data_IF_452155698740
#
_entry.id   IF_452155698740
#
_cell.length_a   1.000
_cell.length_b   1.000
_cell.length_c   1.000
_cell.angle_alpha   90.00
_cell.angle_beta   90.00
_cell.angle_gamma   90.00
#
_symmetry.space_group_name_H-M   'P 1'
#
loop_
_entity.id
_entity.type
_entity.pdbx_description
1 polymer ?
#
# COMPACT_ATOMS: atom_id res chain seq x y z
N UNK A 1 20.28 -14.72 -21.81
CA UNK A 1 20.80 -13.73 -21.83
C UNK A 1 20.85 -13.53 -23.68
N UNK A 2 20.30 -13.18 -24.29
CA UNK A 2 19.77 -12.67 -25.39
C UNK A 2 20.99 -12.21 -26.04
N UNK A 3 21.90 -13.19 -26.62
CA UNK A 3 22.90 -12.76 -27.28
C UNK A 3 22.47 -11.63 -28.73
N UNK A 4 21.65 -10.58 -28.66
CA UNK A 4 20.88 -9.74 -29.71
C UNK A 4 22.20 -8.80 -29.47
N UNK A 5 23.16 -9.39 -30.62
CA UNK A 5 24.26 -7.88 -31.46
C UNK A 5 23.51 -7.22 -32.24
N UNK A 6 24.08 -5.98 -32.40
CA UNK A 6 23.44 -4.75 -33.84
C UNK A 6 23.41 -5.43 -35.17
N UNK A 7 24.77 -6.20 -35.05
CA UNK A 7 24.43 -7.46 -36.08
C UNK A 7 23.62 -8.70 -36.48
N UNK A 8 23.27 -9.28 -35.70
CA UNK A 8 22.39 -10.25 -35.43
C UNK A 8 20.90 -9.22 -36.00
N UNK A 9 20.78 -8.64 -35.26
CA UNK A 9 19.34 -7.57 -35.80
C UNK A 9 19.12 -7.21 -36.57
N UNK A 10 20.49 -6.64 -37.35
CA UNK A 10 19.81 -6.15 -38.89
C UNK A 10 20.17 -7.36 -39.55
N UNK A 11 21.08 -8.76 -38.94
CA UNK A 11 20.21 -9.79 -40.23
C UNK A 11 19.38 -10.27 -39.96
N UNK A 12 18.78 -10.64 -38.80
CA UNK A 12 16.93 -10.77 -38.32
C UNK A 12 16.16 -9.95 -39.46
N UNK A 13 16.60 -8.57 -39.80
CA UNK A 13 16.10 -7.60 -40.20
C UNK A 13 15.93 -7.79 -41.58
N UNK A 14 16.53 -8.51 -42.53
CA UNK A 14 17.14 -8.30 -43.82
C UNK A 14 16.11 -10.05 -43.90
N UNK A 15 16.30 -11.20 -43.25
CA UNK A 15 15.93 -12.58 -43.61
C UNK A 15 14.65 -11.92 -43.09
N UNK A 16 13.96 -10.79 -42.26
CA UNK A 16 12.32 -10.70 -42.15
C UNK A 16 11.81 -10.36 -43.35
N UNK A 17 12.58 -9.03 -44.09
CA UNK A 17 12.11 -8.47 -45.22
C UNK A 17 11.90 -9.14 -45.77
N UNK A 18 13.11 -10.11 -46.46
CA UNK A 18 12.97 -10.90 -47.54
C UNK A 18 11.99 -12.02 -46.96
N UNK A 19 11.39 -12.81 -46.82
CA UNK A 19 10.33 -13.62 -45.56
C UNK A 19 9.11 -12.85 -46.57
N UNK A 20 8.86 -11.45 -45.89
CA UNK A 20 7.89 -10.91 -46.21
C UNK A 20 7.42 -10.03 -47.10
N UNK A 21 8.90 -9.99 -47.91
CA UNK A 21 8.54 -9.34 -49.25
C UNK A 21 8.82 -7.40 -49.13
N UNK A 22 10.04 -7.08 -49.95
CA UNK A 22 10.28 -5.72 -49.22
C UNK A 22 9.26 -4.61 -49.49
N UNK A 23 8.59 -5.29 -50.88
CA UNK A 23 7.66 -4.24 -51.14
C UNK A 23 6.07 -4.30 -50.33
N UNK A 24 5.83 -5.22 -49.07
CA UNK A 24 5.09 -5.39 -48.26
C UNK A 24 5.17 -4.89 -46.59
N UNK A 25 6.26 -4.90 -46.21
CA UNK A 25 6.86 -4.09 -45.31
C UNK A 25 6.68 -2.70 -45.38
N UNK A 26 6.73 -1.48 -45.98
CA UNK A 26 6.32 -0.43 -45.58
C UNK A 26 4.76 -0.15 -45.36
N UNK A 27 4.04 -1.07 -45.84
CA UNK A 27 2.84 -0.93 -46.28
C UNK A 27 1.99 -1.26 -44.84
N UNK A 28 2.94 -2.41 -44.01
CA UNK A 28 2.59 -2.74 -42.39
C UNK A 28 3.15 -1.76 -41.99
N UNK A 29 4.31 -1.08 -41.81
CA UNK A 29 4.68 -0.21 -41.31
C UNK A 29 4.07 0.93 -41.23
N UNK A 30 3.42 1.30 -42.12
CA UNK A 30 2.48 2.24 -42.47
C UNK A 30 0.94 1.83 -41.38
N UNK A 31 0.44 0.56 -41.83
CA UNK A 31 -0.48 0.34 -40.57
C UNK A 31 -0.27 0.57 -39.18
N UNK A 32 1.37 0.25 -38.78
CA UNK A 32 1.34 0.08 -37.13
C UNK A 32 1.64 1.93 -36.72
N UNK A 33 2.69 2.58 -37.78
CA UNK A 33 2.56 3.82 -37.59
C UNK A 33 1.09 4.46 -37.02
N UNK A 34 0.31 4.39 -38.43
CA UNK A 34 -1.19 4.94 -37.81
C UNK A 34 -1.73 3.99 -36.38
N UNK A 35 -1.73 2.75 -36.29
CA UNK A 35 -2.19 2.50 -35.11
C UNK A 35 -1.58 2.89 -34.01
N UNK A 36 -0.27 3.22 -34.02
CA UNK A 36 0.84 3.85 -32.86
C UNK A 36 0.21 5.17 -32.53
N UNK A 37 0.00 6.18 -33.39
CA UNK A 37 -0.44 7.58 -33.47
C UNK A 37 -1.91 7.62 -32.83
N UNK A 38 -2.83 6.22 -33.19
CA UNK A 38 -4.23 6.81 -32.66
C UNK A 38 -4.20 5.79 -31.17
N UNK A 39 -2.92 5.16 -31.11
CA UNK A 39 -3.44 4.77 -29.35
C UNK A 39 -2.62 5.92 -29.00
N UNK A 40 -1.51 6.74 -29.29
CA UNK A 40 -1.19 7.87 -28.68
C UNK A 40 -1.67 8.65 -28.55
N UNK A 41 -3.13 8.90 -29.45
CA UNK A 41 -3.75 9.84 -29.04
C UNK A 41 -4.76 10.30 -28.22
N UNK A 42 -5.52 8.43 -28.23
CA UNK A 42 -6.44 7.95 -27.37
C UNK A 42 -5.94 7.99 -26.21
N UNK A 43 -4.42 8.03 -25.97
CA UNK A 43 -3.67 7.89 -24.35
C UNK A 43 -4.02 9.34 -23.69
N UNK A 44 -3.70 10.05 -24.98
CA UNK A 44 -3.97 11.78 -24.42
C UNK A 44 -4.95 12.08 -24.25
N UNK A 45 -5.30 11.61 -24.88
CA UNK A 45 -7.19 12.56 -24.78
C UNK A 45 -7.67 11.82 -23.55
N UNK A 46 -7.58 10.93 -23.19
CA UNK A 46 -8.17 9.72 -21.83
C UNK A 46 -7.26 10.76 -20.43
N UNK A 47 -6.02 10.76 -20.85
CA UNK A 47 -5.08 11.88 -19.96
C UNK A 47 -5.37 13.25 -19.66
N UNK A 48 -6.03 13.45 -20.73
CA UNK A 48 -7.00 15.11 -20.91
C UNK A 48 -8.12 15.49 -19.99
N UNK A 49 -8.79 14.22 -19.80
CA UNK A 49 -10.21 13.68 -19.80
C UNK A 49 -10.22 13.51 -18.00
N UNK A 50 -8.64 12.67 -17.49
CA UNK A 50 -8.17 12.46 -15.96
C UNK A 50 -8.10 13.74 -15.55
N UNK A 51 -6.73 14.57 -16.27
CA UNK A 51 -6.31 15.96 -15.80
C UNK A 51 -7.75 16.75 -15.39
N UNK A 52 -8.63 16.86 -16.38
CA UNK A 52 -9.65 18.03 -15.71
C UNK A 52 -10.54 17.85 -14.60
N UNK A 53 -10.91 15.96 -14.42
CA UNK A 53 -11.69 15.53 -13.06
C UNK A 53 -10.85 15.23 -12.36
N UNK A 54 -9.53 15.31 -12.35
CA UNK A 54 -8.91 15.09 -11.00
C UNK A 54 -7.49 16.31 -10.63
N UNK A 55 -7.64 17.82 -11.54
CA UNK A 55 -7.29 19.07 -11.00
C UNK A 55 -6.05 19.01 -11.07
N UNK A 56 -5.10 17.32 -11.35
CA UNK A 56 -3.48 17.22 -11.04
C UNK A 56 -2.89 17.08 -12.60
N UNK A 57 -2.30 17.84 -13.01
CA UNK A 57 -1.67 18.03 -14.31
C UNK A 57 -0.69 16.85 -13.98
N UNK A 58 -1.08 16.20 -15.37
CA UNK A 58 -0.08 14.88 -15.32
C UNK A 58 0.77 15.46 -16.14
N UNK A 59 2.23 15.40 -16.16
CA UNK A 59 2.70 16.48 -16.98
C UNK A 59 3.99 15.16 -17.56
N UNK A 60 4.00 14.93 -18.73
CA UNK A 60 4.88 13.81 -19.38
C UNK A 60 6.12 13.56 -18.78
N UNK A 61 6.47 14.70 -18.60
CA UNK A 61 7.59 14.77 -17.70
C UNK A 61 7.86 14.32 -15.98
N UNK A 62 6.30 14.18 -15.37
CA UNK A 62 6.50 13.83 -14.02
C UNK A 62 6.46 12.67 -14.20
N UNK A 63 5.96 11.88 -14.56
CA UNK A 63 6.06 9.88 -14.75
C UNK A 63 7.70 9.55 -14.65
N UNK A 64 8.41 10.25 -15.66
CA UNK A 64 10.19 9.72 -15.55
C UNK A 64 10.54 9.67 -13.89
N UNK A 65 9.92 10.95 -13.55
CA UNK A 65 10.18 11.18 -11.74
C UNK A 65 9.35 10.32 -11.28
N UNK A 66 8.31 9.98 -11.53
CA UNK A 66 7.32 9.34 -10.88
C UNK A 66 7.44 7.45 -11.26
N UNK A 67 8.98 7.04 -10.97
CA UNK A 67 9.23 5.71 -11.11
C UNK A 67 8.74 4.93 -10.25
N UNK A 68 7.43 3.89 -10.27
CA UNK A 68 6.70 2.91 -9.99
C UNK A 68 7.51 2.03 -8.85
N UNK A 69 8.89 1.90 -8.76
CA UNK A 69 10.25 1.99 -7.46
C UNK A 69 9.85 2.42 -6.83
N UNK A 70 9.89 3.88 -6.88
CA UNK A 70 9.74 5.12 -5.49
C UNK A 70 8.50 4.52 -4.76
N UNK A 71 7.71 3.41 -4.88
CA UNK A 71 6.83 2.87 -4.33
C UNK A 71 7.00 1.90 -3.56
N UNK A 72 8.63 1.59 -3.35
CA UNK A 72 9.18 0.83 -2.63
C UNK A 72 8.30 0.38 -0.83
N UNK A 73 7.58 -0.89 -0.72
CA UNK A 73 6.65 -1.12 -0.07
C UNK A 73 7.66 -0.82 1.11
N UNK A 74 8.65 -1.45 1.33
CA UNK A 74 10.12 -1.17 2.28
C UNK A 74 10.18 0.09 2.91
N UNK A 75 9.80 1.60 2.33
CA UNK A 75 9.99 2.48 3.02
C UNK A 75 8.69 3.03 3.25
N UNK A 76 7.32 2.84 3.04
CA UNK A 76 6.57 2.87 3.75
C UNK A 76 6.34 2.22 4.89
N UNK A 77 6.57 1.11 5.28
CA UNK A 77 6.40 0.26 6.26
C UNK A 77 8.01 0.67 7.15
N UNK A 78 8.90 0.89 6.73
CA UNK A 78 10.20 1.49 7.49
C UNK A 78 9.51 3.06 8.39
N UNK A 79 9.34 4.16 7.72
CA UNK A 79 8.55 5.19 8.22
C UNK A 79 7.34 4.72 8.98
N UNK A 80 6.45 3.81 8.52
CA UNK A 80 5.15 3.87 9.44
C UNK A 80 5.98 2.63 10.47
N UNK A 81 6.79 1.87 10.41
CA UNK A 81 7.59 1.40 12.29
C UNK A 81 8.38 2.60 12.65
N UNK A 82 9.13 4.08 11.79
CA UNK A 82 9.89 4.44 12.53
C UNK A 82 8.67 5.81 13.71
N UNK A 83 7.70 6.33 12.84
CA UNK A 83 6.77 7.15 12.84
C UNK A 83 5.71 6.30 14.43
N UNK A 84 5.98 4.73 14.18
CA UNK A 84 5.19 4.32 15.22
C UNK A 84 5.86 4.34 16.40
N UNK A 85 7.10 4.03 16.22
CA UNK A 85 8.33 4.08 17.50
C UNK A 85 8.76 5.45 18.22
N UNK A 86 8.34 6.72 17.37
CA UNK A 86 8.45 7.61 18.12
C UNK A 86 7.04 8.04 18.57
N UNK A 87 5.59 7.42 18.08
CA UNK A 87 4.57 7.58 18.63
C UNK A 87 4.73 6.70 19.97
N UNK A 88 5.24 5.65 19.80
CA UNK A 88 5.90 4.69 21.67
C UNK A 88 6.29 5.39 22.26
N UNK A 89 7.64 6.27 21.87
CA UNK A 89 8.19 7.03 22.94
C UNK A 89 7.60 7.94 23.57
N UNK A 90 6.23 8.53 22.94
CA UNK A 90 5.88 9.54 23.46
C UNK A 90 4.29 8.96 24.11
N UNK A 91 3.93 7.68 23.81
CA UNK A 91 3.01 7.20 24.76
C UNK A 91 3.45 6.31 26.20
N UNK A 92 4.58 6.91 26.26
CA UNK A 92 5.01 6.36 27.51
C UNK A 92 4.65 7.53 28.80
N UNK A 93 4.20 8.40 28.63
CA UNK A 93 3.03 9.38 29.05
C UNK A 93 1.90 8.82 29.11
N UNK A 94 1.47 8.37 30.53
CA UNK A 94 0.12 8.05 31.19
C UNK A 94 -1.08 8.31 30.02
N UNK A 95 -2.27 7.09 30.01
CA UNK A 95 -2.78 7.40 28.99
C UNK A 95 -4.33 7.92 29.82
N UNK A 96 -4.42 9.53 28.79
CA UNK A 96 -5.32 10.41 29.41
C UNK A 96 -6.73 10.39 28.68
N UNK A 97 -6.95 9.05 28.49
CA UNK A 97 -8.23 8.70 27.70
C UNK A 97 -9.66 8.54 29.00
N UNK A 98 -10.05 9.45 28.93
CA UNK A 98 -11.18 9.23 30.47
C UNK A 98 -12.11 8.02 29.83
N UNK A 99 -12.59 7.85 28.61
CA UNK A 99 -13.31 6.45 28.20
C UNK A 99 -12.10 5.16 28.47
N UNK A 100 -11.28 5.11 28.53
CA UNK A 100 -10.37 3.87 28.50
C UNK A 100 -10.22 3.45 30.11
N UNK A 101 -10.62 4.82 30.88
CA UNK A 101 -10.47 4.95 32.75
C UNK A 101 -11.86 4.89 33.15
N UNK A 102 -12.90 4.94 32.71
CA UNK A 102 -14.16 4.72 32.63
C UNK A 102 -14.78 2.78 32.29
N UNK A 103 -14.00 2.57 31.64
CA UNK A 103 -13.80 1.08 31.11
C UNK A 103 -13.70 0.34 32.51
N UNK A 104 -12.21 0.75 32.41
CA UNK A 104 -11.46 -0.20 33.64
C UNK A 104 -11.91 -0.05 34.69
N UNK A 105 -13.04 0.56 34.95
CA UNK A 105 -13.73 0.74 36.51
C UNK A 105 -15.19 -0.34 36.14
N UNK A 106 -15.23 -0.40 34.86
CA UNK A 106 -16.40 -1.34 34.94
C UNK A 106 -16.30 -2.75 34.51
N UNK A 107 -14.50 -3.02 34.45
CA UNK A 107 -14.22 -4.44 34.50
C UNK A 107 -14.44 -5.16 36.05
N UNK A 108 -15.08 -6.22 36.14
CA UNK A 108 -14.86 -6.94 37.37
C UNK A 108 -13.53 -7.59 37.44
N UNK A 109 -13.07 -7.79 38.48
CA UNK A 109 -12.05 -8.76 38.72
C UNK A 109 -12.09 -10.21 38.93
N UNK A 110 -11.48 -10.72 37.68
CA UNK A 110 -11.11 -11.51 37.33
C UNK A 110 -11.98 -12.40 35.87
N UNK A 111 -12.27 -11.22 35.68
CA UNK A 111 -13.12 -11.01 33.91
C UNK A 111 -11.67 -11.68 32.78
N UNK A 112 -11.75 -12.71 32.59
CA UNK A 112 -10.81 -12.83 31.43
C UNK A 112 -10.76 -12.36 29.82
N UNK A 113 -12.30 -12.11 29.44
CA UNK A 113 -12.49 -11.17 28.31
C UNK A 113 -13.09 -10.01 28.37
N UNK A 114 -12.98 -8.66 27.84
CA UNK A 114 -13.36 -7.78 27.46
C UNK A 114 -14.29 -7.95 26.17
N UNK A 115 -15.90 -7.43 26.23
CA UNK A 115 -16.50 -7.43 25.22
C UNK A 115 -16.63 -6.06 24.36
N UNK A 116 -16.43 -5.87 23.59
CA UNK A 116 -15.86 -4.91 22.84
C UNK A 116 -17.09 -4.53 21.98
N UNK A 117 -17.60 -3.59 21.11
CA UNK A 117 -18.56 -3.87 19.87
C UNK A 117 -19.89 -3.76 20.34
N UNK A 118 -20.50 -3.18 18.83
CA UNK A 118 -22.23 -3.19 19.09
C UNK A 118 -22.69 -3.96 19.75
N UNK A 119 -24.25 -4.46 20.21
CA UNK A 119 -25.06 -5.21 20.67
C UNK A 119 -25.20 -6.22 19.24
N UNK A 120 -24.96 -5.85 18.06
CA UNK A 120 -25.54 -6.82 16.53
C UNK A 120 -24.05 -7.44 16.33
N UNK A 121 -22.73 -6.97 16.79
CA UNK A 121 -21.64 -7.93 16.73
C UNK A 121 -20.74 -7.50 17.87
N UNK A 122 -21.01 -8.48 18.54
CA UNK A 122 -19.63 -8.56 19.89
C UNK A 122 -18.18 -8.75 19.67
N UNK A 123 -17.35 -8.46 19.51
CA UNK A 123 -15.60 -9.16 20.11
C UNK A 123 -15.64 -9.19 21.21
N UNK A 124 -14.83 -10.46 21.14
CA UNK A 124 -14.45 -10.99 23.03
C UNK A 124 -12.85 -10.61 22.57
N UNK A 125 -12.23 -9.76 23.62
CA UNK A 125 -10.85 -9.48 23.25
C UNK A 125 -9.84 -9.88 24.86
N UNK A 126 -8.96 -10.83 24.67
CA UNK A 126 -8.55 -11.58 26.00
C UNK A 126 -8.19 -10.30 27.04
N UNK A 127 -8.25 -10.11 28.10
CA UNK A 127 -7.63 -9.11 29.00
C UNK A 127 -5.78 -9.07 28.96
N UNK A 128 -5.50 -10.23 28.62
CA UNK A 128 -4.09 -10.67 28.78
C UNK A 128 -3.26 -10.40 27.16
N UNK A 129 -4.12 -10.11 26.07
CA UNK A 129 -3.76 -9.55 25.20
C UNK A 129 -3.14 -7.92 24.77
N UNK A 130 -4.20 -7.32 25.93
CA UNK A 130 -3.69 -5.96 25.80
C UNK A 130 -2.49 -5.01 26.27
N UNK A 131 -2.26 -3.71 26.23
CA UNK A 131 -0.52 -3.87 26.48
C UNK A 131 -0.61 -3.72 27.80
N UNK A 132 0.56 -3.70 28.43
CA UNK A 132 1.21 -4.06 30.01
C UNK A 132 0.31 -3.08 30.62
N UNK A 133 0.61 -1.71 30.32
CA UNK A 133 0.45 -0.36 30.39
C UNK A 133 -1.18 0.06 30.92
N UNK A 134 -2.17 -1.00 30.32
CA UNK A 134 -3.39 -0.95 30.21
C UNK A 134 -3.93 -0.75 31.23
N UNK A 135 -4.85 0.39 32.18
CA UNK A 135 -6.00 0.54 33.38
C UNK A 135 -6.66 -0.53 33.06
N UNK A 136 -7.24 -1.46 32.58
CA UNK A 136 -8.19 -2.63 31.95
C UNK A 136 -7.44 -3.60 32.42
N UNK A 137 -6.13 -3.92 31.94
CA UNK A 137 -5.27 -5.40 32.50
C UNK A 137 -4.97 -5.35 34.17
N UNK A 138 -4.38 -3.90 34.34
CA UNK A 138 -4.20 -3.75 35.63
C UNK A 138 -5.28 -4.05 36.66
N UNK A 139 -6.81 -3.35 36.68
CA UNK A 139 -7.45 -3.63 37.31
C UNK A 139 -7.99 -5.22 37.18
N UNK A 140 -7.50 -6.29 36.12
CA UNK A 140 -7.74 -7.20 36.30
C UNK A 140 -7.12 -8.59 37.18
N UNK A 141 -5.79 -7.98 37.28
CA UNK A 141 -4.59 -8.67 37.95
C UNK A 141 -4.42 -8.60 39.50
N UNK A 142 -4.75 -7.27 39.90
CA UNK A 142 -4.96 -6.84 41.16
C UNK A 142 -5.91 -8.08 41.86
N UNK A 143 -6.76 -8.50 41.50
CA UNK A 143 -7.29 -9.48 42.14
C UNK A 143 -6.44 -10.88 42.30
N UNK A 144 -6.08 -11.65 40.67
CA UNK A 144 -5.17 -12.64 41.10
C UNK A 144 -3.86 -12.35 42.32
N UNK A 145 -3.97 -11.47 42.44
CA UNK A 145 -2.97 -11.61 43.93
C UNK A 145 -3.37 -11.69 45.16
N UNK A 146 -4.76 -11.04 45.08
CA UNK A 146 -5.66 -11.13 46.49
C UNK A 146 -5.89 -12.61 46.65
N UNK A 147 -6.20 -13.30 45.54
CA UNK A 147 -6.48 -14.81 45.40
C UNK A 147 -5.33 -15.90 46.14
N UNK A 148 -4.37 -15.31 45.97
CA UNK A 148 -2.87 -15.95 46.04
C UNK A 148 -2.09 -16.06 47.50
N UNK A 149 -2.86 -15.88 48.50
CA UNK A 149 -2.65 -15.54 50.01
C UNK A 149 -3.64 -16.40 50.72
#
# INVERSE_FOLDING_TARGET
>A
MFGLTFEKLFLVAIIAGFVLGPQRLPGYAHRLGRAVRTLRHFVDSTRSTAEAEMGVPLRRSEWESLDLKQYDPRRIVADALRENDALRENDTATPTDPELVAEAARVRPGQKYLITGPSSHPRRVLIESLPENDPRRIAAEASTRENAC
#
